data_IF_126874972531
#
_entry.id   IF_126874972531
#
_cell.length_a   1.000
_cell.length_b   1.000
_cell.length_c   1.000
_cell.angle_alpha   90.00
_cell.angle_beta   90.00
_cell.angle_gamma   90.00
#
_symmetry.space_group_name_H-M   'P 1'
#
loop_
_entity.id
_entity.type
_entity.pdbx_description
1 polymer ?
#
# COMPACT_ATOMS: atom_id res chain seq x y z
N UNK A 1 -20.08 24.36 -0.28
CA UNK A 1 -19.75 25.99 0.63
C UNK A 1 -20.24 25.85 2.24
N UNK A 2 -19.48 25.33 2.83
CA UNK A 2 -19.36 25.38 3.97
C UNK A 2 -18.83 27.10 4.32
N UNK A 3 -20.13 27.63 4.94
CA UNK A 3 -19.84 28.73 5.81
C UNK A 3 -18.94 28.88 6.90
N UNK A 4 -17.64 29.04 7.00
CA UNK A 4 -16.45 29.38 7.74
C UNK A 4 -16.86 30.14 9.45
N UNK A 5 -17.99 31.39 9.01
CA UNK A 5 -18.18 31.73 9.58
C UNK A 5 -19.56 31.50 10.18
N UNK A 6 -19.99 30.82 11.21
CA UNK A 6 -21.10 30.04 12.06
C UNK A 6 -21.91 31.21 12.19
N UNK A 7 -21.50 32.32 13.38
CA UNK A 7 -22.45 33.01 14.24
C UNK A 7 -21.71 34.54 14.42
N UNK A 8 -22.74 35.43 13.91
CA UNK A 8 -22.15 36.89 14.00
C UNK A 8 -23.52 37.28 14.98
N UNK A 9 -22.88 37.84 16.15
CA UNK A 9 -23.67 38.64 17.00
C UNK A 9 -22.96 40.50 17.39
N UNK A 10 -24.34 40.92 17.84
CA UNK A 10 -23.97 42.28 18.57
C UNK A 10 -23.59 42.25 20.25
N UNK A 11 -22.69 42.55 20.61
CA UNK A 11 -22.80 42.34 22.07
C UNK A 11 -23.59 43.93 22.65
N UNK A 12 -24.53 43.55 23.77
CA UNK A 12 -25.50 45.17 23.73
C UNK A 12 -25.10 45.41 25.05
N UNK A 13 -24.08 44.87 26.13
CA UNK A 13 -23.41 45.94 27.14
C UNK A 13 -22.13 45.19 27.36
N UNK A 14 -21.38 45.90 26.09
CA UNK A 14 -20.22 46.23 26.84
C UNK A 14 -19.80 47.68 26.73
N UNK A 15 -19.08 47.93 27.88
CA UNK A 15 -18.83 49.48 28.07
C UNK A 15 -17.43 49.57 27.24
N UNK A 16 -17.70 50.41 26.23
CA UNK A 16 -16.36 49.97 25.10
C UNK A 16 -15.59 51.42 25.23
N UNK A 17 -16.34 52.60 26.45
CA UNK A 17 -15.89 53.98 26.32
C UNK A 17 -15.64 54.15 24.69
N UNK A 18 -16.43 53.82 23.75
CA UNK A 18 -16.66 53.98 22.82
C UNK A 18 -18.12 54.09 22.46
N UNK A 19 -18.32 55.15 20.92
CA UNK A 19 -19.86 55.42 20.23
C UNK A 19 -20.20 53.93 19.51
N UNK A 20 -18.96 53.07 18.80
CA UNK A 20 -19.61 51.70 18.68
C UNK A 20 -19.81 50.51 18.85
N UNK A 21 -20.55 49.77 18.13
CA UNK A 21 -21.12 48.57 18.78
C UNK A 21 -19.96 47.31 18.78
N UNK A 22 -19.84 46.61 19.51
CA UNK A 22 -18.64 45.27 19.18
C UNK A 22 -19.58 44.55 18.94
N UNK A 23 -19.13 43.78 17.24
CA UNK A 23 -19.56 42.31 16.90
C UNK A 23 -18.91 41.04 17.09
N UNK A 24 -19.15 39.81 17.64
CA UNK A 24 -18.77 39.05 18.00
C UNK A 24 -18.73 38.03 16.66
N UNK A 25 -17.83 37.63 15.96
CA UNK A 25 -17.67 36.49 15.33
C UNK A 25 -17.22 35.50 15.18
N UNK A 26 -17.98 34.21 15.05
CA UNK A 26 -17.51 32.86 15.50
C UNK A 26 -16.54 32.25 14.21
N UNK A 27 -15.80 32.15 14.42
CA UNK A 27 -15.31 30.80 12.95
C UNK A 27 -14.57 29.90 13.31
N UNK A 28 -14.95 28.83 12.92
CA UNK A 28 -14.77 27.51 12.95
C UNK A 28 -13.64 26.70 11.86
N UNK A 29 -12.28 26.93 12.26
CA UNK A 29 -11.05 26.20 11.39
C UNK A 29 -10.94 24.31 11.94
N UNK A 30 -11.42 23.67 11.09
CA UNK A 30 -10.83 22.02 10.97
C UNK A 30 -9.01 22.13 10.81
N UNK A 31 -8.43 22.88 11.79
CA UNK A 31 -7.24 22.36 12.16
C UNK A 31 -6.37 21.24 11.62
N UNK A 32 -7.14 19.99 12.47
CA UNK A 32 -6.89 18.50 11.55
C UNK A 32 -6.38 18.43 10.06
N UNK A 33 -7.94 18.82 9.61
CA UNK A 33 -7.93 19.03 7.62
C UNK A 33 -6.99 20.18 7.33
N UNK A 34 -6.63 21.15 7.77
CA UNK A 34 -5.82 21.48 7.10
C UNK A 34 -4.31 21.42 6.93
N UNK A 35 -3.58 21.12 8.45
CA UNK A 35 -2.65 19.95 8.28
C UNK A 35 -2.53 19.19 7.60
N UNK A 36 -3.67 18.07 7.24
CA UNK A 36 -3.45 17.38 6.20
C UNK A 36 -3.64 17.49 5.17
N UNK A 37 -3.42 18.72 4.53
CA UNK A 37 -3.36 19.27 3.11
C UNK A 37 -2.17 19.69 3.13
N UNK A 38 -1.64 20.36 3.82
CA UNK A 38 -0.18 20.91 4.10
C UNK A 38 0.90 19.27 4.38
N UNK A 39 0.41 18.50 4.70
CA UNK A 39 1.36 16.98 4.86
C UNK A 39 1.16 16.33 3.63
N UNK A 40 0.18 16.40 2.71
CA UNK A 40 -0.09 16.14 1.71
C UNK A 40 1.42 16.20 0.59
N UNK A 41 2.40 15.90 1.02
CA UNK A 41 3.78 15.99 0.17
C UNK A 41 3.06 14.66 -1.25
N UNK A 42 2.74 15.37 -2.62
CA UNK A 42 2.56 14.70 -3.39
C UNK A 42 3.91 13.38 -3.33
N UNK A 43 3.71 12.33 -2.98
CA UNK A 43 4.34 10.80 -3.23
C UNK A 43 4.91 10.67 -4.35
N UNK A 44 4.18 11.33 -5.39
CA UNK A 44 4.97 10.84 -6.88
C UNK A 44 4.52 12.26 -7.50
N UNK A 45 5.46 12.74 -8.67
CA UNK A 45 5.52 13.70 -9.38
C UNK A 45 4.26 13.87 -10.36
N UNK A 46 3.23 14.79 -10.88
CA UNK A 46 2.10 15.21 -11.08
C UNK A 46 2.80 15.26 -13.24
N UNK A 47 1.58 14.73 -13.14
CA UNK A 47 2.35 14.58 -15.23
C UNK A 47 2.71 15.91 -16.00
N UNK A 48 2.61 16.51 -14.89
CA UNK A 48 3.12 17.87 -15.68
C UNK A 48 4.95 18.54 -14.72
N UNK A 49 4.66 17.99 -13.69
CA UNK A 49 6.22 17.75 -13.73
C UNK A 49 7.03 17.06 -13.76
N UNK A 50 6.44 15.78 -15.02
CA UNK A 50 7.02 14.65 -15.44
C UNK A 50 7.81 15.46 -16.80
N UNK A 51 6.45 16.25 -17.51
CA UNK A 51 6.60 16.34 -18.72
C UNK A 51 7.55 17.58 -18.59
N UNK A 52 8.05 18.70 -17.90
CA UNK A 52 8.67 19.13 -17.38
C UNK A 52 10.25 19.03 -17.17
N UNK A 53 10.70 17.73 -16.62
CA UNK A 53 11.66 16.91 -16.83
C UNK A 53 12.01 16.09 -17.59
N UNK A 54 10.92 15.99 -18.81
CA UNK A 54 11.47 14.79 -19.65
C UNK A 54 12.17 14.28 -19.81
N UNK A 55 13.28 14.96 -20.02
CA UNK A 55 14.69 14.30 -20.58
C UNK A 55 15.53 14.00 -19.34
N UNK A 56 15.23 14.91 -17.96
CA UNK A 56 16.19 13.79 -16.57
C UNK A 56 15.64 12.64 -16.81
N UNK A 57 14.00 12.15 -17.43
CA UNK A 57 13.26 11.17 -16.69
C UNK A 57 13.88 10.10 -17.56
N UNK A 58 14.11 10.38 -18.90
CA UNK A 58 14.11 9.46 -20.29
C UNK A 58 15.39 9.14 -19.90
N UNK A 59 16.47 9.78 -19.56
CA UNK A 59 17.87 9.52 -19.00
C UNK A 59 17.66 8.17 -17.82
N UNK A 60 17.44 8.99 -17.01
CA UNK A 60 17.24 8.29 -15.48
C UNK A 60 16.78 6.33 -16.61
N UNK A 61 15.88 6.21 -16.85
CA UNK A 61 14.90 5.20 -17.61
C UNK A 61 15.73 4.18 -18.57
N UNK A 62 16.29 5.20 -19.42
CA UNK A 62 17.33 4.48 -20.23
C UNK A 62 18.54 4.04 -19.18
N UNK A 63 18.94 4.29 -18.19
CA UNK A 63 19.98 4.31 -17.22
C UNK A 63 19.68 2.84 -16.91
N UNK A 64 18.43 2.81 -16.34
CA UNK A 64 17.89 1.32 -15.57
C UNK A 64 17.51 0.31 -16.55
N UNK A 65 17.05 0.66 -17.72
CA UNK A 65 16.53 -0.21 -18.75
C UNK A 65 17.84 -0.68 -19.41
N UNK A 66 19.21 -0.06 -19.43
CA UNK A 66 20.39 -0.55 -20.32
C UNK A 66 20.61 -1.44 -19.61
N UNK A 67 21.33 -3.07 -20.24
CA UNK A 67 21.88 -4.02 -19.57
C UNK A 67 23.51 -3.85 -19.21
N UNK A 68 23.29 -4.21 -18.07
CA UNK A 68 24.89 -3.83 -17.28
C UNK A 68 25.68 -4.66 -18.27
N UNK A 69 26.91 -3.88 -18.92
CA UNK A 69 27.79 -3.72 -20.03
C UNK A 69 28.60 -5.25 -19.19
N UNK A 70 29.05 -5.37 -17.89
CA UNK A 70 29.71 -6.29 -17.33
C UNK A 70 28.51 -7.79 -17.67
N UNK A 71 27.68 -8.04 -17.61
CA UNK A 71 26.47 -9.10 -17.32
C UNK A 71 26.63 -9.99 -18.74
N UNK A 72 26.91 -9.05 -20.06
CA UNK A 72 26.91 -9.24 -21.39
C UNK A 72 28.25 -10.00 -21.47
N UNK A 73 29.12 -10.02 -20.67
CA UNK A 73 30.73 -10.52 -20.77
C UNK A 73 30.77 -11.75 -19.90
N UNK A 74 29.60 -11.80 -18.82
CA UNK A 74 29.79 -12.87 -18.13
C UNK A 74 29.31 -14.15 -18.67
N UNK A 75 30.26 -15.59 -18.15
CA UNK A 75 29.48 -16.84 -18.71
C UNK A 75 28.50 -16.73 -17.45
N UNK A 76 27.74 -17.78 -18.14
CA UNK A 76 26.14 -18.29 -17.59
C UNK A 76 26.54 -19.16 -15.86
N UNK A 77 27.61 -19.47 -15.85
CA UNK A 77 27.62 -19.37 -14.01
C UNK A 77 27.98 -18.73 -13.42
N UNK A 78 28.75 -18.01 -13.68
CA UNK A 78 29.02 -16.89 -13.06
C UNK A 78 27.71 -15.57 -12.98
N UNK A 79 27.14 -15.71 -13.40
CA UNK A 79 25.61 -14.93 -14.04
C UNK A 79 24.88 -15.55 -12.88
N UNK A 80 24.61 -17.24 -12.64
CA UNK A 80 23.97 -17.73 -12.06
C UNK A 80 24.27 -17.78 -10.33
N UNK A 81 25.89 -17.18 -10.15
CA UNK A 81 26.23 -17.10 -8.76
C UNK A 81 25.94 -15.86 -8.63
N UNK A 82 25.34 -14.92 -9.16
CA UNK A 82 25.32 -13.78 -8.44
C UNK A 82 23.91 -13.58 -8.78
N UNK A 83 22.97 -14.02 -9.28
CA UNK A 83 21.96 -14.13 -9.74
C UNK A 83 20.76 -14.70 -8.47
N UNK A 84 21.21 -16.12 -7.58
CA UNK A 84 20.76 -16.92 -6.64
C UNK A 84 20.92 -16.40 -5.35
N UNK A 85 21.88 -15.49 -5.08
CA UNK A 85 21.51 -15.05 -3.33
C UNK A 85 20.78 -13.44 -3.69
N UNK A 86 20.47 -13.14 -4.77
CA UNK A 86 19.44 -12.36 -5.00
C UNK A 86 17.85 -12.52 -4.77
N UNK A 87 17.99 -13.63 -5.37
CA UNK A 87 16.62 -14.23 -5.74
C UNK A 87 16.20 -15.13 -4.63
N UNK A 88 17.39 -15.84 -3.80
CA UNK A 88 17.17 -17.00 -2.39
C UNK A 88 16.15 -16.24 -1.86
N UNK A 89 16.47 -14.93 -0.80
CA UNK A 89 15.61 -14.54 -0.10
C UNK A 89 14.47 -13.91 -0.51
N UNK A 90 14.08 -13.26 -1.55
CA UNK A 90 12.82 -12.86 -1.89
C UNK A 90 12.07 -14.14 -2.09
N UNK A 91 12.38 -15.36 -2.64
CA UNK A 91 11.73 -16.64 -2.84
C UNK A 91 11.31 -16.75 -1.74
N UNK A 92 12.19 -17.18 -0.68
CA UNK A 92 11.74 -17.97 0.63
C UNK A 92 11.19 -16.77 1.41
N UNK A 93 11.16 -15.56 1.22
CA UNK A 93 9.87 -14.78 1.92
C UNK A 93 8.40 -14.78 0.93
N UNK A 94 8.68 -14.79 -0.05
CA UNK A 94 7.54 -15.58 -0.73
C UNK A 94 6.35 -17.04 -0.59
N UNK A 95 7.74 -17.70 -0.66
CA UNK A 95 7.27 -19.08 -0.25
C UNK A 95 6.95 -19.23 1.10
N UNK A 96 7.68 -18.57 2.42
CA UNK A 96 7.35 -18.93 3.66
C UNK A 96 5.49 -18.02 4.48
N UNK A 97 5.31 -17.08 3.03
CA UNK A 97 3.88 -16.87 3.07
C UNK A 97 2.68 -17.60 2.57
N UNK A 98 3.36 -18.70 1.47
CA UNK A 98 2.27 -19.62 1.70
C UNK A 98 2.19 -20.48 2.36
N UNK A 99 0.98 -20.04 3.29
CA UNK A 99 0.53 -20.43 4.88
C UNK A 99 0.67 -22.29 4.94
N UNK A 100 1.56 -22.58 5.99
CA UNK A 100 1.65 -24.08 6.65
C UNK A 100 0.53 -24.27 5.74
N UNK A 101 0.64 -25.49 5.28
CA UNK A 101 -0.58 -26.56 5.34
C UNK A 101 -0.83 -26.75 6.65
N UNK A 102 -2.32 -26.25 7.00
CA UNK A 102 -2.26 -27.09 8.60
C UNK A 102 -2.28 -28.66 8.10
N UNK A 103 -1.26 -29.20 8.86
CA UNK A 103 -0.89 -30.65 9.31
C UNK A 103 -2.43 -30.92 9.30
N UNK A 104 -2.70 -32.35 8.63
CA UNK A 104 -3.94 -32.38 8.52
C UNK A 104 -4.07 -33.48 10.50
N UNK A 105 -5.20 -33.47 10.77
CA UNK A 105 -5.48 -33.73 12.38
C UNK A 105 -5.20 -34.88 11.97
N UNK A 106 -4.93 -36.04 13.10
CA UNK A 106 -4.74 -37.78 13.43
C UNK A 106 -6.38 -38.01 12.83
N UNK A 107 -7.38 -37.08 13.41
CA UNK A 107 -8.64 -37.34 12.92
C UNK A 107 -9.12 -37.50 11.80
N UNK A 108 -8.49 -36.44 10.89
CA UNK A 108 -8.79 -36.09 9.62
C UNK A 108 -8.52 -37.41 8.86
N UNK A 109 -7.11 -37.59 9.22
CA UNK A 109 -6.37 -39.24 8.04
C UNK A 109 -6.78 -40.26 8.32
N UNK A 110 -7.62 -40.33 9.65
CA UNK A 110 -8.86 -41.78 9.61
C UNK A 110 -9.62 -41.42 9.58
N UNK A 111 -10.56 -40.13 8.98
CA UNK A 111 -11.86 -40.15 8.57
C UNK A 111 -11.20 -40.18 6.98
N UNK A 112 -10.14 -39.71 6.16
CA UNK A 112 -9.95 -39.94 4.79
C UNK A 112 -9.45 -41.66 4.44
N UNK A 113 -9.45 -42.04 5.28
CA UNK A 113 -8.74 -44.30 5.32
C UNK A 113 -10.27 -44.65 5.37
N UNK A 114 -11.20 -44.75 6.41
CA UNK A 114 -12.49 -45.20 6.57
C UNK A 114 -13.26 -44.60 5.50
N UNK A 115 -13.58 -43.36 4.88
CA UNK A 115 -13.95 -42.98 3.41
C UNK A 115 -13.68 -43.89 2.38
N UNK A 116 -12.30 -43.90 2.47
CA UNK A 116 -11.41 -44.95 1.11
C UNK A 116 -12.17 -46.60 1.48
N UNK A 117 -12.06 -46.98 2.68
CA UNK A 117 -13.08 -48.42 2.88
C UNK A 117 -14.45 -48.22 2.57
N UNK A 118 -14.42 -47.76 3.01
CA UNK A 118 -16.35 -47.49 2.16
C UNK A 118 -16.87 -46.84 0.93
N UNK A 119 -15.61 -46.47 0.27
CA UNK A 119 -15.51 -46.78 -1.33
C UNK A 119 -15.03 -47.68 -1.81
N UNK A 120 -14.29 -48.41 -1.25
CA UNK A 120 -14.12 -49.75 -1.80
C UNK A 120 -15.34 -50.67 -1.44
N UNK A 121 -15.81 -50.70 -0.43
CA UNK A 121 -17.31 -51.76 0.05
C UNK A 121 -18.18 -51.32 -0.75
N UNK A 122 -18.44 -49.96 -1.09
CA UNK A 122 -19.55 -49.52 -2.08
C UNK A 122 -19.15 -50.13 -3.95
N UNK A 123 -17.89 -50.26 -4.18
CA UNK A 123 -17.61 -50.75 -5.63
C UNK A 123 -17.95 -52.30 -5.39
N UNK A 124 -17.67 -53.11 -4.43
CA UNK A 124 -17.86 -54.70 -4.31
C UNK A 124 -19.14 -55.04 -4.07
N UNK A 125 -19.91 -54.25 -3.39
CA UNK A 125 -21.21 -54.35 -3.08
C UNK A 125 -22.49 -53.70 -4.53
N UNK A 126 -21.87 -53.43 -5.52
CA UNK A 126 -22.45 -52.82 -6.72
C UNK A 126 -22.39 -54.16 -8.16
N UNK A 127 -22.35 -55.19 -7.86
CA UNK A 127 -22.40 -56.31 -8.60
C UNK A 127 -23.50 -57.08 -8.56
#
# INVERSE_FOLDING_TARGET
NRKNCSDVSFLNKVNTLSDHRVVRACFRFDIKQERKKLIKIPRFPTIDHIGTRNAEYQAEIARRLQPEEILITMDIEQLNQQIKPSVAPVTKIICCKVRKLKELTTSTVELMDQRGDLKKERKNTGH
#
